data_IF_391816721920
#
_entry.id   IF_391816721920
#
_cell.length_a   1.000
_cell.length_b   1.000
_cell.length_c   1.000
_cell.angle_alpha   90.00
_cell.angle_beta   90.00
_cell.angle_gamma   90.00
#
_symmetry.space_group_name_H-M   'P 1'
#
loop_
_entity.id
_entity.type
_entity.pdbx_description
1 polymer ?
#
# COMPACT_ATOMS: atom_id res chain seq x y z
N UNK A 1 20.09 43.67 13.29
CA UNK A 1 20.75 42.43 12.57
C UNK A 1 21.66 41.72 13.05
N UNK A 2 21.06 40.01 12.90
CA UNK A 2 22.64 39.58 13.15
C UNK A 2 22.85 38.14 12.79
N UNK A 3 23.88 37.78 12.55
CA UNK A 3 24.05 36.15 11.69
C UNK A 3 24.17 35.13 13.02
N UNK A 4 23.84 34.11 12.95
CA UNK A 4 24.11 32.79 13.96
C UNK A 4 25.30 32.71 13.80
N UNK A 5 26.11 32.17 15.07
CA UNK A 5 27.40 31.55 15.15
C UNK A 5 27.39 30.62 14.10
N UNK A 6 27.07 29.90 13.76
CA UNK A 6 27.00 28.83 12.56
C UNK A 6 26.85 29.29 11.32
N UNK A 7 26.65 30.45 11.00
CA UNK A 7 26.65 31.03 9.87
C UNK A 7 25.66 30.47 8.70
N UNK A 8 24.58 29.59 9.32
CA UNK A 8 23.47 29.69 8.57
C UNK A 8 22.29 30.60 8.42
N UNK A 9 21.69 31.17 9.48
CA UNK A 9 20.94 31.93 9.23
C UNK A 9 21.42 33.26 10.03
N UNK A 10 20.49 34.14 9.30
CA UNK A 10 20.75 35.76 9.02
C UNK A 10 19.20 35.97 9.78
N UNK A 11 19.17 36.71 10.95
CA UNK A 11 18.10 37.29 11.46
C UNK A 11 17.82 39.33 11.45
N UNK A 12 16.86 39.46 10.87
CA UNK A 12 16.27 40.85 11.17
C UNK A 12 14.94 41.36 11.90
N UNK A 13 15.40 42.25 12.97
CA UNK A 13 14.32 42.73 13.66
C UNK A 13 13.72 43.85 12.54
N UNK A 14 12.37 44.00 12.50
CA UNK A 14 11.49 44.75 11.78
C UNK A 14 10.32 45.97 12.24
N UNK A 15 10.47 47.26 12.07
CA UNK A 15 9.44 48.31 12.63
C UNK A 15 7.92 47.97 12.17
N UNK A 16 7.87 46.91 11.40
CA UNK A 16 6.76 46.08 10.53
C UNK A 16 5.81 45.01 12.07
N UNK A 17 6.65 45.58 13.16
CA UNK A 17 6.30 44.51 14.06
C UNK A 17 6.86 42.82 14.17
N UNK A 18 7.57 42.66 13.34
CA UNK A 18 7.67 41.09 12.51
C UNK A 18 9.70 41.13 12.73
N UNK A 19 10.04 39.81 12.73
CA UNK A 19 11.36 39.08 12.62
C UNK A 19 11.46 38.49 11.45
N UNK A 20 12.51 38.53 10.41
CA UNK A 20 12.68 37.88 9.41
C UNK A 20 13.74 37.31 9.38
N UNK A 21 14.02 35.81 8.84
CA UNK A 21 14.98 34.77 9.33
C UNK A 21 15.51 34.20 7.65
N UNK A 22 16.64 34.40 7.37
CA UNK A 22 16.99 33.64 6.20
C UNK A 22 17.32 32.69 6.49
N UNK A 23 17.77 31.32 5.95
CA UNK A 23 18.81 30.36 5.24
C UNK A 23 19.51 30.78 4.40
N UNK A 24 20.65 31.35 4.92
CA UNK A 24 22.26 31.49 3.90
C UNK A 24 22.60 30.25 3.48
N UNK A 25 22.04 29.14 3.44
CA UNK A 25 22.40 27.84 2.54
C UNK A 25 21.61 28.25 1.41
N UNK A 26 20.69 29.00 0.90
CA UNK A 26 19.96 28.98 -0.21
C UNK A 26 19.49 30.47 0.08
N UNK A 27 20.27 31.31 -0.18
CA UNK A 27 19.87 32.97 -0.71
C UNK A 27 18.99 33.23 -0.62
N UNK A 28 18.50 32.38 -2.15
CA UNK A 28 17.12 33.06 -2.75
C UNK A 28 16.06 32.89 -2.25
N UNK A 29 15.71 32.11 -1.55
CA UNK A 29 14.83 31.26 -0.42
C UNK A 29 13.87 32.55 0.30
N UNK A 30 12.95 32.68 -0.02
CA UNK A 30 11.93 33.96 0.93
C UNK A 30 12.46 34.10 2.60
N UNK A 31 12.37 35.00 2.92
CA UNK A 31 12.92 34.97 4.86
C UNK A 31 11.36 34.22 5.63
N UNK A 32 11.91 32.96 6.59
CA UNK A 32 10.77 33.29 7.55
C UNK A 32 9.96 34.39 8.08
N UNK A 33 9.03 34.47 8.39
CA UNK A 33 8.19 35.71 9.11
C UNK A 33 8.13 35.63 10.10
N UNK A 34 8.53 35.53 11.39
CA UNK A 34 8.46 35.10 12.69
C UNK A 34 7.44 36.74 13.04
N UNK A 35 5.86 36.14 13.22
CA UNK A 35 5.10 37.00 13.69
C UNK A 35 4.80 36.85 15.42
N UNK A 36 4.36 38.40 15.72
CA UNK A 36 3.32 38.25 16.88
C UNK A 36 3.82 39.00 18.24
N UNK A 37 5.00 39.66 17.91
CA UNK A 37 5.46 41.14 18.45
C UNK A 37 3.99 42.03 18.61
N UNK A 38 3.56 43.11 19.81
CA UNK A 38 2.91 43.53 18.74
C UNK A 38 3.17 45.43 18.48
N UNK A 39 3.99 45.42 19.14
CA UNK A 39 5.20 46.44 18.53
C UNK A 39 6.83 46.61 17.74
N UNK A 40 7.46 47.43 17.35
CA UNK A 40 8.82 47.22 16.79
C UNK A 40 9.11 46.52 17.28
N UNK A 41 9.89 45.26 16.82
CA UNK A 41 11.26 44.90 16.53
C UNK A 41 12.93 45.44 16.72
N UNK A 42 13.49 45.76 17.86
CA UNK A 42 14.49 46.52 17.77
C UNK A 42 15.92 45.63 17.79
N UNK A 43 16.06 44.47 19.14
CA UNK A 43 16.69 43.88 18.66
C UNK A 43 16.90 42.51 18.62
N UNK A 44 17.64 41.82 17.76
CA UNK A 44 17.84 40.57 17.77
C UNK A 44 18.98 39.81 18.05
N UNK A 45 19.20 38.97 19.04
CA UNK A 45 20.78 37.98 19.02
C UNK A 45 20.09 36.56 19.27
N UNK A 46 21.32 36.11 18.54
CA UNK A 46 21.55 34.67 18.26
C UNK A 46 22.06 33.93 19.78
N UNK A 47 21.84 32.87 20.03
CA UNK A 47 22.53 31.88 21.60
C UNK A 47 23.90 31.95 20.56
N UNK A 48 24.50 31.65 21.50
CA UNK A 48 26.33 31.38 20.74
C UNK A 48 26.50 29.73 20.91
N UNK A 49 25.18 29.34 20.95
CA UNK A 49 25.10 27.70 20.52
C UNK A 49 24.08 27.65 19.13
N UNK A 50 23.72 28.41 18.03
CA UNK A 50 22.98 28.96 16.94
C UNK A 50 21.69 28.25 17.24
N UNK A 51 21.11 28.09 18.91
CA UNK A 51 19.88 26.98 19.06
C UNK A 51 18.69 28.11 19.11
N UNK A 52 18.79 29.16 20.33
CA UNK A 52 17.44 30.31 20.29
C UNK A 52 17.97 31.60 19.54
N UNK A 53 16.84 32.04 18.55
CA UNK A 53 17.12 33.93 18.70
C UNK A 53 15.90 34.13 19.61
N UNK A 54 16.78 35.18 20.53
CA UNK A 54 15.71 36.10 20.86
C UNK A 54 16.07 37.48 20.24
N UNK A 55 14.48 37.97 20.46
CA UNK A 55 13.99 39.42 19.43
C UNK A 55 13.01 40.40 20.84
N UNK A 56 13.71 41.75 21.18
CA UNK A 56 13.04 42.56 21.73
C UNK A 56 12.05 43.65 21.43
N UNK A 57 11.48 43.72 21.71
CA UNK A 57 10.45 44.81 20.92
C UNK A 57 9.83 45.85 22.06
N UNK A 58 9.37 46.97 21.62
CA UNK A 58 9.07 48.24 22.18
C UNK A 58 7.57 47.64 22.94
N UNK A 59 7.19 46.68 22.42
CA UNK A 59 5.85 45.71 23.25
C UNK A 59 6.20 45.22 24.91
N UNK A 60 7.52 45.83 25.21
CA UNK A 60 7.95 45.51 26.21
C UNK A 60 8.40 44.00 26.54
N UNK A 61 8.34 42.87 26.15
CA UNK A 61 8.33 41.87 25.84
C UNK A 61 9.86 41.29 24.96
N UNK A 62 10.55 40.25 25.09
CA UNK A 62 11.18 39.79 24.88
C UNK A 62 10.53 37.89 24.32
N UNK A 63 11.07 37.90 23.46
CA UNK A 63 10.70 36.34 22.67
C UNK A 63 11.57 35.59 21.83
N UNK A 64 11.57 34.18 22.08
CA UNK A 64 12.50 33.46 22.34
C UNK A 64 12.02 32.70 21.05
N UNK A 65 12.61 32.44 19.84
CA UNK A 65 12.34 31.37 18.57
C UNK A 65 13.07 30.37 18.81
N UNK A 66 13.11 29.29 18.23
CA UNK A 66 13.27 28.01 17.87
C UNK A 66 14.03 27.81 16.23
N UNK A 67 14.79 27.50 16.34
CA UNK A 67 15.23 26.63 14.56
C UNK A 67 14.37 25.57 14.68
N UNK A 68 14.29 25.07 13.67
CA UNK A 68 13.66 23.60 13.22
C UNK A 68 14.49 22.68 13.62
N UNK A 69 15.95 22.80 13.07
CA UNK A 69 17.27 21.67 13.85
C UNK A 69 17.16 21.91 15.30
N UNK A 70 16.60 22.52 16.04
CA UNK A 70 16.57 22.52 17.55
C UNK A 70 15.69 22.17 18.40
N UNK A 71 14.16 21.94 17.23
CA UNK A 71 12.88 21.45 17.45
C UNK A 71 13.04 20.37 17.21
N UNK A 72 14.14 19.76 16.39
CA UNK A 72 14.04 18.50 16.13
C UNK A 72 15.36 17.73 17.04
N UNK A 73 16.43 18.65 17.58
CA UNK A 73 17.52 18.11 18.19
C UNK A 73 16.59 17.99 19.88
N UNK A 74 15.76 18.66 20.24
CA UNK A 74 14.91 18.52 21.24
C UNK A 74 13.94 17.01 21.24
N UNK A 75 13.27 17.91 20.41
CA UNK A 75 11.89 16.19 19.82
C UNK A 75 13.01 14.74 19.92
N UNK A 76 14.46 14.40 18.77
CA UNK A 76 14.60 13.24 19.35
C UNK A 76 15.34 13.29 20.49
N UNK A 77 15.89 13.99 21.41
CA UNK A 77 15.88 13.66 22.81
C UNK A 77 14.32 13.61 24.16
N UNK A 78 13.68 13.54 23.70
CA UNK A 78 12.35 13.17 24.08
C UNK A 78 11.54 12.30 23.69
N UNK A 79 11.41 12.16 22.41
CA UNK A 79 10.46 11.24 21.72
C UNK A 79 11.69 9.60 21.51
N UNK A 80 12.66 10.18 21.03
CA UNK A 80 13.97 8.84 21.18
C UNK A 80 13.41 7.92 19.80
N UNK A 81 13.13 8.67 18.38
CA UNK A 81 12.97 8.10 17.20
C UNK A 81 12.22 9.30 15.99
N UNK A 82 12.71 9.08 15.05
CA UNK A 82 12.16 9.90 14.01
C UNK A 82 10.39 10.26 13.93
N UNK A 83 9.93 11.31 14.00
CA UNK A 83 8.12 11.50 14.28
C UNK A 83 7.66 10.44 12.90
N UNK A 84 6.95 10.59 12.95
CA UNK A 84 6.21 9.90 11.90
C UNK A 84 5.66 10.88 10.72
N UNK A 85 4.98 10.69 9.71
CA UNK A 85 4.91 11.01 8.73
C UNK A 85 3.66 12.01 9.21
N UNK A 86 2.70 11.11 9.90
CA UNK A 86 1.46 11.99 9.99
C UNK A 86 1.94 13.08 11.18
N UNK A 87 2.86 12.78 12.47
CA UNK A 87 3.26 13.31 13.74
C UNK A 87 3.76 14.71 12.62
N UNK A 88 4.74 14.58 11.42
CA UNK A 88 5.70 15.33 11.15
C UNK A 88 4.64 16.88 10.36
N UNK A 89 3.24 16.07 9.64
CA UNK A 89 2.49 16.61 8.70
C UNK A 89 1.48 17.58 9.97
N UNK A 90 0.84 16.97 11.49
CA UNK A 90 0.55 17.45 12.33
C UNK A 90 1.17 18.87 12.74
N UNK A 91 2.94 18.97 12.91
CA UNK A 91 3.66 19.85 13.92
C UNK A 91 4.10 20.82 13.17
N UNK A 92 4.33 20.33 12.09
CA UNK A 92 5.17 21.19 11.05
C UNK A 92 4.30 21.18 9.56
N UNK A 93 2.83 21.03 9.26
CA UNK A 93 2.53 21.48 8.27
C UNK A 93 2.78 20.82 7.13
N UNK A 94 3.20 21.71 5.77
CA UNK A 94 4.05 21.51 4.53
C UNK A 94 5.68 21.40 4.85
N UNK A 95 5.79 21.83 5.64
CA UNK A 95 7.75 21.46 5.72
C UNK A 95 8.38 19.80 4.72
N UNK A 96 9.14 20.46 4.12
CA UNK A 96 9.34 18.60 3.96
C UNK A 96 9.89 18.05 4.94
N UNK A 97 9.70 16.46 4.80
CA UNK A 97 9.88 15.66 5.81
C UNK A 97 11.84 15.84 6.04
N UNK A 98 12.07 15.57 7.87
CA UNK A 98 13.48 15.61 8.06
C UNK A 98 12.99 14.55 9.30
N UNK A 99 14.33 13.89 9.22
CA UNK A 99 14.49 12.78 10.34
C UNK A 99 14.72 14.02 11.66
N UNK A 100 14.03 13.64 12.51
CA UNK A 100 14.11 14.51 13.95
C UNK A 100 15.58 13.79 14.49
N UNK A 101 15.43 12.56 14.46
CA UNK A 101 16.91 11.98 15.05
C UNK A 101 17.22 10.88 13.80
N UNK A 102 18.83 11.95 13.15
CA UNK A 102 19.56 11.48 11.86
C UNK A 102 20.18 10.53 12.56
N UNK A 103 20.47 9.59 13.40
CA UNK A 103 21.14 8.69 14.19
C UNK A 103 20.40 7.50 14.14
N UNK A 104 19.43 7.72 14.07
CA UNK A 104 18.12 6.06 14.16
C UNK A 104 17.34 6.27 12.52
N UNK A 105 16.50 4.73 12.34
CA UNK A 105 16.16 4.65 11.94
C UNK A 105 14.61 5.55 11.10
N UNK A 106 14.52 5.59 9.43
CA UNK A 106 13.15 6.86 9.75
C UNK A 106 12.18 6.00 10.05
N UNK A 107 10.77 6.97 10.47
CA UNK A 107 9.85 5.71 11.39
C UNK A 107 9.14 4.79 9.95
N UNK A 108 8.70 3.91 10.33
CA UNK A 108 8.57 2.81 9.41
C UNK A 108 7.07 3.32 8.47
N UNK A 109 6.44 3.97 9.33
CA UNK A 109 4.89 4.72 8.78
C UNK A 109 5.31 5.55 7.35
N UNK A 110 6.46 5.87 7.74
CA UNK A 110 6.62 6.96 5.95
C UNK A 110 6.86 5.86 5.24
N UNK A 111 7.27 4.49 4.79
CA UNK A 111 7.42 3.56 4.25
C UNK A 111 5.71 2.95 4.11
N UNK A 112 5.67 2.86 4.91
CA UNK A 112 3.73 2.28 5.00
C UNK A 112 2.75 3.47 4.25
N UNK A 113 3.47 4.76 4.01
CA UNK A 113 2.75 5.78 3.21
C UNK A 113 2.55 5.64 2.02
N UNK A 114 3.93 5.43 1.47
CA UNK A 114 4.30 4.56 -0.20
C UNK A 114 3.67 3.54 -0.32
N UNK A 115 3.66 2.62 1.11
CA UNK A 115 3.01 1.20 0.26
C UNK A 115 1.42 1.84 -0.08
N UNK A 116 0.69 2.74 0.89
CA UNK A 116 -0.86 2.90 0.35
C UNK A 116 -1.25 3.58 -0.43
N UNK A 117 -0.02 4.66 -1.22
CA UNK A 117 -0.32 4.99 -2.44
C UNK A 117 -0.12 4.24 -3.46
N UNK A 118 1.01 3.05 -3.24
CA UNK A 118 0.88 1.79 -4.64
C UNK A 118 0.09 0.98 -4.33
N UNK A 119 -0.42 0.52 -3.53
CA UNK A 119 -2.24 -0.25 -3.71
C UNK A 119 -3.56 0.49 -3.80
N UNK A 120 -3.30 2.26 -3.46
CA UNK A 120 -4.18 3.09 -4.37
C UNK A 120 -4.36 3.12 -5.90
N UNK A 121 -2.59 2.59 -6.34
CA UNK A 121 -2.91 2.72 -7.71
C UNK A 121 -1.80 3.85 -8.59
N UNK A 122 -1.69 4.11 -7.15
CA UNK A 122 -1.44 5.93 -7.45
C UNK A 122 0.82 5.38 -7.27
N UNK A 123 1.05 4.40 -8.60
CA UNK A 123 2.27 4.16 -8.48
C UNK A 123 3.94 5.03 -8.47
N UNK A 124 3.51 5.87 -9.39
CA UNK A 124 4.59 7.27 -9.83
C UNK A 124 4.79 7.91 -8.13
N UNK A 125 3.72 8.60 -7.17
CA UNK A 125 3.75 9.11 -6.11
C UNK A 125 4.17 7.71 -5.03
N UNK A 126 3.97 6.56 -5.28
CA UNK A 126 4.69 5.63 -4.11
C UNK A 126 6.08 5.66 -4.62
N UNK A 127 6.58 5.83 -5.87
CA UNK A 127 8.08 5.59 -6.32
C UNK A 127 8.83 6.77 -5.57
N UNK A 128 7.99 8.12 -6.18
CA UNK A 128 8.80 8.96 -5.52
C UNK A 128 9.04 9.04 -3.65
N UNK A 129 7.78 8.49 -3.06
CA UNK A 129 8.08 8.40 -1.49
C UNK A 129 9.01 7.60 -1.07
N UNK A 130 9.36 6.13 -1.53
CA UNK A 130 10.18 5.48 -1.30
C UNK A 130 11.50 6.20 -1.58
N UNK A 131 11.71 6.91 -2.71
CA UNK A 131 12.98 7.59 -3.60
C UNK A 131 13.08 8.17 -2.51
N UNK A 132 12.56 9.06 -1.96
CA UNK A 132 13.10 10.15 -0.37
C UNK A 132 12.77 9.34 0.86
N UNK A 133 12.83 8.18 1.49
CA UNK A 133 12.76 7.67 2.15
C UNK A 133 14.07 6.64 1.67
N UNK A 134 14.85 6.36 0.70
CA UNK A 134 16.08 5.99 0.59
C UNK A 134 17.00 6.76 1.02
N UNK A 135 16.46 8.14 0.31
CA UNK A 135 17.41 9.48 0.12
C UNK A 135 17.73 9.92 1.78
N UNK A 136 16.71 9.32 2.60
CA UNK A 136 16.82 10.11 4.07
C UNK A 136 17.53 8.75 4.76
N UNK A 137 17.41 7.71 4.60
CA UNK A 137 18.29 6.24 4.73
C UNK A 137 18.97 5.95 4.19
N UNK A 138 20.20 6.00 3.73
CA UNK A 138 20.99 5.33 2.72
C UNK A 138 20.58 3.83 3.14
N UNK A 139 21.08 3.19 4.16
CA UNK A 139 21.23 1.88 4.58
C UNK A 139 19.82 1.00 4.58
N UNK A 140 18.50 1.51 3.94
CA UNK A 140 17.19 1.21 3.83
C UNK A 140 17.69 0.10 2.59
N UNK A 141 17.18 -1.33 2.64
CA UNK A 141 17.24 -2.10 1.69
C UNK A 141 15.97 -2.29 0.86
N UNK A 142 15.35 -1.17 0.15
CA UNK A 142 14.29 -0.94 -0.64
C UNK A 142 14.46 -0.81 -1.69
N UNK A 143 14.40 -1.60 -2.91
CA UNK A 143 14.04 -0.33 -4.15
C UNK A 143 13.17 -0.09 -4.64
N UNK A 144 12.63 1.46 -5.04
CA UNK A 144 11.52 1.98 -5.07
C UNK A 144 10.46 1.39 -5.68
N UNK A 145 11.41 0.91 -7.17
CA UNK A 145 10.26 0.53 -8.14
C UNK A 145 9.81 -0.83 -7.62
N UNK A 146 10.48 -1.69 -7.79
CA UNK A 146 9.93 -3.60 -6.71
C UNK A 146 9.39 -3.20 -6.08
N UNK A 147 9.18 -2.32 -4.95
CA UNK A 147 8.79 -2.49 -3.57
C UNK A 147 7.01 -1.74 -4.41
N UNK A 148 7.06 -0.59 -5.03
CA UNK A 148 6.00 0.06 -5.44
C UNK A 148 5.10 -1.18 -6.68
N UNK A 149 5.88 -1.75 -7.03
CA UNK A 149 4.86 -2.99 -8.18
C UNK A 149 4.49 -3.59 -6.76
N UNK A 150 5.12 -4.23 -6.26
CA UNK A 150 4.66 -5.14 -5.44
C UNK A 150 3.27 -4.72 -4.14
N UNK A 151 3.81 -3.67 -4.01
CA UNK A 151 2.41 -2.78 -3.20
C UNK A 151 1.27 -2.94 -4.30
N UNK A 152 1.59 -2.22 -5.54
CA UNK A 152 0.23 -1.84 -6.54
C UNK A 152 -0.15 -3.71 -6.78
N UNK A 153 0.56 -4.34 -7.08
CA UNK A 153 -0.31 -5.66 -7.24
C UNK A 153 -1.07 -6.27 -5.85
N UNK A 154 -1.01 -5.97 -4.60
CA UNK A 154 -1.58 -6.04 -3.68
C UNK A 154 -2.93 -5.55 -3.71
N UNK A 155 -3.44 -4.10 -4.53
CA UNK A 155 -4.38 -3.60 -4.31
C UNK A 155 -4.90 -3.80 -5.98
N UNK A 156 -4.40 -4.11 -6.83
CA UNK A 156 -4.98 -4.69 -7.89
C UNK A 156 -5.89 -5.74 -7.71
N UNK A 157 -5.24 -6.68 -7.01
CA UNK A 157 -5.91 -8.05 -6.74
C UNK A 157 -7.40 -7.80 -5.61
N UNK A 158 -7.01 -7.03 -4.33
CA UNK A 158 -7.98 -6.94 -4.04
C UNK A 158 -8.76 -5.88 -4.40
N UNK A 159 -8.86 -5.21 -5.70
CA UNK A 159 -9.58 -4.19 -6.08
C UNK A 159 -10.45 -5.25 -7.08
N UNK A 160 -9.79 -6.27 -8.19
CA UNK A 160 -10.41 -7.15 -8.36
C UNK A 160 -11.28 -8.15 -7.87
N UNK A 161 -11.22 -8.38 -7.02
CA UNK A 161 -11.82 -9.34 -5.55
C UNK A 161 -13.04 -8.89 -5.38
N UNK A 162 -13.00 -7.14 -5.17
CA UNK A 162 -14.08 -6.38 -4.56
C UNK A 162 -14.85 -6.40 -6.18
N UNK A 163 -14.31 -5.92 -7.18
CA UNK A 163 -15.33 -5.56 -8.71
C UNK A 163 -16.31 -7.46 -8.99
N UNK A 164 -15.45 -8.34 -8.77
CA UNK A 164 -16.29 -9.38 -8.80
C UNK A 164 -17.25 -10.03 -7.65
N UNK A 165 -17.08 -9.33 -6.59
CA UNK A 165 -18.22 -9.26 -5.35
C UNK A 165 -19.23 -8.70 -5.65
N UNK A 166 -19.01 -7.10 -6.95
CA UNK A 166 -20.12 -6.48 -7.20
C UNK A 166 -20.98 -6.48 -8.17
N UNK A 167 -20.16 -7.59 -9.04
CA UNK A 167 -20.64 -8.08 -10.52
C UNK A 167 -20.65 -7.50 -11.43
N UNK A 168 -19.41 -6.32 -11.31
CA UNK A 168 -18.84 -5.59 -12.24
C UNK A 168 -17.51 -6.39 -12.76
N UNK A 169 -17.62 -7.60 -13.52
CA UNK A 169 -16.71 -8.72 -14.52
C UNK A 169 -16.04 -7.69 -14.94
N UNK A 170 -16.42 -6.86 -15.75
CA UNK A 170 -15.88 -6.91 -16.97
C UNK A 170 -14.34 -5.87 -16.60
N UNK A 171 -14.69 -4.79 -15.63
CA UNK A 171 -13.31 -4.26 -14.92
C UNK A 171 -12.73 -4.92 -14.45
N UNK A 172 -13.47 -6.06 -13.30
CA UNK A 172 -12.44 -6.75 -12.76
C UNK A 172 -11.51 -7.57 -13.79
N UNK A 173 -11.93 -8.16 -15.07
CA UNK A 173 -10.78 -8.74 -15.62
C UNK A 173 -9.84 -7.58 -16.55
N UNK A 174 -10.43 -6.68 -16.35
CA UNK A 174 -9.68 -5.34 -17.32
C UNK A 174 -8.07 -4.89 -16.03
N UNK A 175 -9.15 -5.02 -14.55
CA UNK A 175 -7.77 -4.72 -13.13
C UNK A 175 -6.86 -6.10 -13.47
N UNK A 176 -7.88 -7.33 -13.35
CA UNK A 176 -6.87 -8.80 -13.33
C UNK A 176 -5.80 -8.41 -14.32
N UNK A 177 -5.56 -8.21 -15.60
CA UNK A 177 -5.12 -7.91 -16.74
C UNK A 177 -3.86 -7.16 -15.80
N UNK A 178 -3.96 -6.26 -15.29
CA UNK A 178 -2.56 -5.55 -15.06
C UNK A 178 -2.07 -6.02 -13.35
N UNK A 179 -2.87 -6.61 -12.84
CA UNK A 179 -2.13 -7.21 -11.91
C UNK A 179 -1.09 -8.60 -13.20
N UNK A 180 -1.36 -8.95 -13.86
CA UNK A 180 -0.95 -10.37 -14.45
C UNK A 180 0.52 -9.85 -15.25
N UNK A 181 0.64 -8.28 -15.17
CA UNK A 181 1.22 -7.42 -16.04
C UNK A 181 2.45 -7.58 -15.43
N UNK A 182 2.40 -7.06 -13.53
CA UNK A 182 3.36 -6.63 -12.56
C UNK A 182 3.76 -8.27 -12.11
N UNK A 183 2.76 -9.47 -12.03
CA UNK A 183 2.90 -10.86 -11.86
C UNK A 183 2.30 -11.88 -13.03
N UNK A 184 3.20 -11.78 -13.55
CA UNK A 184 2.73 -13.30 -14.91
C UNK A 184 2.19 -14.41 -14.13
N UNK A 185 2.65 -14.69 -12.80
CA UNK A 185 2.44 -16.09 -12.22
C UNK A 185 2.22 -16.02 -10.97
N UNK A 186 1.03 -16.03 -9.90
CA UNK A 186 0.48 -15.60 -8.76
C UNK A 186 1.47 -16.41 -8.02
N UNK A 187 1.66 -17.99 -8.34
CA UNK A 187 2.03 -19.18 -7.47
C UNK A 187 3.64 -18.26 -6.89
N UNK A 188 4.08 -17.48 -7.87
CA UNK A 188 5.92 -17.21 -7.67
C UNK A 188 5.81 -15.67 -7.14
N UNK A 189 5.04 -15.59 -6.42
CA UNK A 189 5.26 -14.43 -5.45
C UNK A 189 6.13 -13.89 -4.53
N UNK A 190 6.96 -13.12 -3.98
CA UNK A 190 7.97 -12.83 -2.90
C UNK A 190 6.99 -13.64 -2.27
N UNK A 191 7.71 -13.77 -0.57
CA UNK A 191 7.79 -14.16 0.74
C UNK A 191 6.48 -13.28 1.39
N UNK A 192 7.06 -11.89 1.00
CA UNK A 192 6.29 -10.77 2.02
C UNK A 192 4.94 -10.21 1.28
N UNK A 193 5.12 -10.49 -0.16
CA UNK A 193 3.60 -10.19 -0.50
C UNK A 193 2.56 -11.55 -1.12
N UNK A 194 3.36 -13.15 -0.96
CA UNK A 194 2.57 -14.10 -0.59
C UNK A 194 1.68 -13.97 1.00
N UNK A 195 2.47 -13.21 1.72
CA UNK A 195 2.02 -13.50 3.27
C UNK A 195 0.85 -12.20 3.34
N UNK A 196 1.13 -11.29 2.60
CA UNK A 196 0.18 -10.16 2.43
C UNK A 196 -1.32 -10.94 2.09
N UNK A 197 -1.63 -12.02 1.07
CA UNK A 197 -1.88 -12.43 0.24
C UNK A 197 -2.20 -13.95 0.42
N UNK A 198 -2.45 -14.42 1.96
CA UNK A 198 -2.37 -15.38 2.66
C UNK A 198 -3.84 -15.43 3.00
N UNK A 199 -4.73 -15.30 1.62
CA UNK A 199 -6.30 -15.78 2.32
C UNK A 199 -7.13 -16.41 1.28
N UNK A 200 -7.32 -17.56 1.22
CA UNK A 200 -7.80 -18.73 0.34
C UNK A 200 -9.18 -18.57 -0.72
N UNK A 201 -10.00 -17.43 0.59
CA UNK A 201 -11.36 -17.08 0.07
C UNK A 201 -11.19 -15.52 -0.84
N UNK A 202 -10.33 -14.98 -0.84
CA UNK A 202 -10.03 -13.79 -1.63
C UNK A 202 -9.69 -14.55 -3.19
N UNK A 203 -8.72 -15.07 -3.14
CA UNK A 203 -7.99 -16.43 -4.71
C UNK A 203 -9.43 -16.77 -4.96
N UNK A 204 -10.31 -17.91 -4.12
CA UNK A 204 -11.35 -18.39 -4.59
C UNK A 204 -12.41 -17.57 -5.28
N UNK A 205 -12.26 -16.57 -4.40
CA UNK A 205 -13.27 -15.34 -5.09
C UNK A 205 -12.98 -15.27 -6.40
N UNK A 206 -11.73 -14.76 -6.58
CA UNK A 206 -11.13 -14.32 -8.11
C UNK A 206 -11.57 -16.11 -8.97
N UNK A 207 -11.12 -16.91 -8.64
CA UNK A 207 -11.47 -18.42 -9.27
C UNK A 207 -12.84 -18.87 -9.95
N UNK A 208 -13.76 -18.52 -8.85
CA UNK A 208 -15.28 -18.72 -8.51
C UNK A 208 -15.74 -17.71 -9.70
N UNK A 209 -15.38 -16.35 -9.58
CA UNK A 209 -16.26 -15.30 -10.29
C UNK A 209 -15.61 -15.84 -12.05
N UNK A 210 -14.31 -15.33 -11.73
CA UNK A 210 -13.65 -15.57 -13.26
C UNK A 210 -14.30 -16.72 -14.22
N UNK A 211 -14.26 -18.08 -13.86
CA UNK A 211 -14.29 -19.04 -14.16
C UNK A 211 -15.80 -19.05 -15.07
N UNK A 212 -16.82 -18.54 -14.03
CA UNK A 212 -18.51 -18.05 -14.06
C UNK A 212 -18.69 -17.60 -15.35
N UNK A 213 -17.95 -16.24 -15.77
CA UNK A 213 -17.97 -15.66 -16.78
C UNK A 213 -17.20 -15.55 -17.82
N UNK A 214 -17.03 -17.04 -17.74
CA UNK A 214 -16.10 -17.12 -19.19
C UNK A 214 -14.52 -16.92 -19.20
N UNK A 215 -13.92 -16.57 -18.44
CA UNK A 215 -12.41 -16.21 -18.12
C UNK A 215 -11.25 -17.35 -17.61
N UNK A 216 -12.04 -18.50 -17.47
CA UNK A 216 -11.43 -19.15 -16.70
C UNK A 216 -9.84 -19.03 -17.01
N UNK A 217 -8.99 -19.00 -18.13
CA UNK A 217 -8.02 -19.21 -18.66
C UNK A 217 -7.00 -17.89 -17.68
N UNK A 218 -8.20 -16.75 -17.61
CA UNK A 218 -7.86 -15.50 -17.13
C UNK A 218 -7.20 -15.38 -15.22
N UNK A 219 -8.04 -16.85 -14.67
CA UNK A 219 -7.95 -16.66 -13.64
C UNK A 219 -7.28 -17.93 -13.24
N UNK A 220 -7.11 -19.00 -13.55
CA UNK A 220 -6.61 -20.27 -13.36
C UNK A 220 -5.53 -20.18 -12.36
N UNK A 221 -4.32 -19.42 -12.53
CA UNK A 221 -3.58 -19.48 -11.48
C UNK A 221 -4.28 -18.74 -10.11
N UNK A 222 -4.99 -18.17 -10.07
CA UNK A 222 -5.68 -17.91 -8.77
C UNK A 222 -6.29 -19.20 -8.72
N UNK A 223 -6.93 -20.03 -9.03
CA UNK A 223 -7.30 -20.80 -8.19
C UNK A 223 -6.19 -21.76 -8.21
N UNK A 224 -5.41 -22.05 -8.87
CA UNK A 224 -4.14 -22.91 -8.13
C UNK A 224 -3.53 -22.29 -6.64
N UNK A 225 -3.46 -21.01 -6.59
CA UNK A 225 -3.59 -20.69 -5.40
C UNK A 225 -4.29 -20.65 -4.29
N UNK A 226 -5.46 -20.31 -4.66
CA UNK A 226 -6.31 -20.72 -4.02
C UNK A 226 -6.39 -22.16 -2.93
N UNK A 227 -6.18 -23.58 -3.79
CA UNK A 227 -5.81 -24.52 -3.74
C UNK A 227 -5.08 -24.68 -2.78
N UNK A 228 -3.78 -24.15 -3.35
CA UNK A 228 -2.14 -24.08 -2.23
C UNK A 228 -2.23 -23.56 -1.02
N UNK A 229 -3.42 -22.59 -0.74
CA UNK A 229 -3.39 -22.33 0.53
C UNK A 229 -4.58 -22.73 1.06
N UNK A 230 -5.30 -23.57 0.83
CA UNK A 230 -6.37 -24.62 1.50
C UNK A 230 -6.55 -25.71 0.67
N UNK A 231 -5.61 -26.93 0.99
CA UNK A 231 -5.54 -28.18 -0.07
C UNK A 231 -6.77 -28.72 0.14
N UNK A 232 -7.34 -28.71 1.42
CA UNK A 232 -7.77 -29.72 2.15
C UNK A 232 -9.74 -29.49 2.16
N UNK A 233 -9.60 -28.27 1.34
CA UNK A 233 -11.27 -27.54 1.23
C UNK A 233 -11.93 -27.96 -0.14
N UNK A 234 -12.65 -29.11 -0.34
CA UNK A 234 -13.27 -29.65 -1.02
C UNK A 234 -14.13 -28.29 -2.17
N UNK A 235 -14.59 -26.96 -1.67
CA UNK A 235 -15.42 -26.41 -2.31
C UNK A 235 -14.16 -25.39 -3.36
N UNK A 236 -13.25 -25.12 -2.54
CA UNK A 236 -12.42 -24.63 -3.03
C UNK A 236 -11.73 -25.43 -4.63
N UNK A 237 -11.41 -26.89 -4.09
CA UNK A 237 -11.30 -27.28 -5.22
C UNK A 237 -12.32 -27.60 -6.31
N UNK A 238 -13.35 -27.99 -5.72
CA UNK A 238 -14.82 -27.69 -6.76
C UNK A 238 -14.62 -26.42 -8.00
N UNK A 239 -14.34 -25.00 -7.08
CA UNK A 239 -13.89 -23.91 -8.08
C UNK A 239 -12.71 -23.98 -8.99
N UNK A 240 -11.81 -25.10 -8.85
CA UNK A 240 -10.46 -25.14 -9.86
C UNK A 240 -10.57 -26.22 -10.88
N UNK A 241 -11.89 -27.17 -10.37
CA UNK A 241 -12.53 -28.24 -11.08
C UNK A 241 -13.04 -27.40 -12.42
N UNK A 242 -13.98 -26.64 -12.69
CA UNK A 242 -14.76 -26.15 -13.84
C UNK A 242 -13.23 -25.32 -14.05
N UNK A 243 -12.67 -24.72 -13.63
CA UNK A 243 -11.60 -23.70 -14.18
C UNK A 243 -10.60 -24.75 -14.75
N UNK A 244 -10.61 -25.46 -14.67
CA UNK A 244 -9.75 -26.45 -15.20
C UNK A 244 -10.64 -27.55 -16.84
N UNK A 245 -11.47 -27.99 -16.77
CA UNK A 245 -12.84 -28.50 -17.51
C UNK A 245 -12.93 -27.25 -18.14
N UNK A 246 -12.91 -25.99 -18.24
CA UNK A 246 -13.02 -24.81 -18.81
C UNK A 246 -11.84 -24.31 -19.88
N UNK A 247 -10.45 -24.94 -18.97
CA UNK A 247 -9.29 -24.48 -20.10
C UNK A 247 -8.52 -26.15 -20.71
N UNK A 248 -9.32 -27.16 -20.46
CA UNK A 248 -9.09 -28.21 -21.47
C UNK A 248 -8.33 -29.57 -20.24
N UNK A 249 -8.21 -29.13 -19.13
CA UNK A 249 -7.54 -30.23 -18.07
C UNK A 249 -8.54 -31.11 -17.78
N UNK A 250 -9.04 -32.07 -18.04
CA UNK A 250 -9.93 -32.84 -17.76
C UNK A 250 -9.97 -33.70 -16.81
N UNK A 251 -8.12 -34.08 -16.80
CA UNK A 251 -8.15 -35.33 -16.08
C UNK A 251 -7.81 -34.37 -14.52
N UNK A 252 -6.93 -33.36 -14.41
CA UNK A 252 -6.89 -32.41 -13.19
C UNK A 252 -8.63 -31.75 -13.13
N UNK A 253 -9.32 -31.97 -13.66
CA UNK A 253 -10.98 -31.48 -13.02
C UNK A 253 -11.70 -32.22 -12.62
N UNK A 254 -11.57 -33.71 -13.23
CA UNK A 254 -11.80 -35.15 -12.71
C UNK A 254 -11.41 -35.20 -11.36
N UNK A 255 -10.25 -35.30 -11.02
CA UNK A 255 -9.53 -35.07 -9.74
C UNK A 255 -10.18 -34.42 -8.43
N UNK A 256 -10.64 -32.84 -8.78
CA UNK A 256 -10.79 -31.95 -8.00
C UNK A 256 -12.16 -32.28 -7.65
N UNK A 257 -13.11 -33.05 -8.84
CA UNK A 257 -14.54 -33.14 -8.50
C UNK A 257 -14.63 -34.44 -7.97
N UNK A 258 -13.96 -35.38 -8.05
CA UNK A 258 -13.58 -36.60 -6.73
C UNK A 258 -13.57 -36.70 -5.49
N UNK A 259 -12.57 -35.31 -5.35
CA UNK A 259 -11.97 -34.77 -3.77
C UNK A 259 -13.18 -34.12 -3.46
N UNK A 260 -13.93 -33.26 -4.31
CA UNK A 260 -15.14 -32.43 -3.82
C UNK A 260 -16.03 -33.91 -3.16
N UNK A 261 -16.49 -34.22 -3.88
CA UNK A 261 -17.77 -35.84 -3.50
C UNK A 261 -17.12 -36.01 -2.74
N UNK A 262 -15.98 -36.81 -2.20
CA UNK A 262 -15.13 -37.46 -0.96
C UNK A 262 -15.67 -36.14 0.29
N UNK A 263 -14.90 -35.07 -0.42
CA UNK A 263 -15.40 -34.12 1.08
C UNK A 263 -16.72 -33.69 1.38
N UNK A 264 -17.46 -33.43 0.40
CA UNK A 264 -19.10 -33.21 0.84
C UNK A 264 -20.46 -33.38 1.99
N UNK A 265 -19.82 -35.03 2.44
CA UNK A 265 -20.50 -35.36 3.21
C UNK A 265 -20.85 -34.59 4.59
N UNK A 266 -19.07 -34.49 4.68
CA UNK A 266 -19.19 -33.96 6.34
C UNK A 266 -19.18 -32.28 6.22
N UNK A 267 -19.87 -31.76 5.08
CA UNK A 267 -20.04 -30.31 5.36
C UNK A 267 -21.25 -29.97 4.47
N UNK A 268 -22.58 -30.81 4.88
CA UNK A 268 -24.00 -30.14 5.31
C UNK A 268 -24.51 -30.10 3.55
N UNK A 269 -23.62 -30.40 2.29
CA UNK A 269 -24.11 -30.03 1.03
C UNK A 269 -24.84 -30.95 0.59
N UNK A 270 -25.97 -30.71 -0.46
CA UNK A 270 -27.38 -31.39 -1.02
C UNK A 270 -26.47 -32.52 -1.25
N UNK A 271 -27.46 -33.75 -1.14
CA UNK A 271 -27.44 -34.77 -2.45
C UNK A 271 -27.52 -34.37 -3.72
N UNK A 272 -28.06 -33.49 -4.12
CA UNK A 272 -28.69 -33.27 -5.94
C UNK A 272 -27.27 -32.45 -6.04
N UNK A 273 -26.38 -31.67 -5.32
CA UNK A 273 -24.58 -30.80 -5.46
C UNK A 273 -23.92 -32.09 -5.81
N UNK A 274 -24.11 -33.10 -5.14
CA UNK A 274 -22.69 -34.28 -5.50
C UNK A 274 -23.29 -34.85 -6.59
N UNK A 275 -24.82 -35.28 -6.62
CA UNK A 275 -24.86 -36.14 -8.01
C UNK A 275 -24.54 -35.04 -9.07
N UNK A 276 -24.93 -34.03 -8.98
CA UNK A 276 -24.06 -33.07 -10.01
C UNK A 276 -22.86 -32.99 -10.72
N UNK A 277 -21.35 -33.39 -9.16
CA UNK A 277 -20.10 -33.83 -9.76
C UNK A 277 -19.94 -34.81 -9.93
N UNK A 278 -21.18 -36.18 -10.06
CA UNK A 278 -20.94 -37.34 -10.20
C UNK A 278 -20.69 -37.10 -11.87
N UNK A 279 -22.14 -36.44 -12.01
CA UNK A 279 -22.72 -36.12 -13.81
C UNK A 279 -21.30 -35.45 -14.19
N UNK A 280 -20.80 -34.67 -14.52
CA UNK A 280 -19.77 -33.70 -14.59
C UNK A 280 -18.77 -34.57 -14.71
N UNK A 281 -18.14 -35.60 -14.13
CA UNK A 281 -17.41 -36.34 -14.25
C UNK A 281 -17.28 -37.51 -15.32
N UNK A 282 -18.65 -38.08 -15.42
CA UNK A 282 -18.66 -38.99 -16.27
C UNK A 282 -18.88 -38.37 -17.64
N UNK A 283 -19.37 -37.14 -17.96
CA UNK A 283 -18.91 -36.05 -19.39
C UNK A 283 -17.74 -35.82 -19.89
N UNK A 284 -16.97 -35.43 -18.48
CA UNK A 284 -15.52 -35.47 -19.25
C UNK A 284 -14.51 -36.54 -19.10
N UNK A 285 -15.19 -37.73 -18.65
CA UNK A 285 -14.88 -39.72 -18.87
C UNK A 285 -14.81 -39.62 -20.29
N UNK A 286 -15.82 -39.00 -20.54
CA UNK A 286 -16.25 -39.37 -21.90
C UNK A 286 -15.50 -38.32 -23.53
N UNK A 287 -14.68 -37.41 -22.60
CA UNK A 287 -14.50 -36.41 -23.52
C UNK A 287 -15.16 -35.52 -24.05
N UNK A 288 -16.00 -35.43 -22.99
CA UNK A 288 -16.87 -33.62 -23.48
C UNK A 288 -17.06 -33.10 -22.61
N UNK A 289 -17.08 -31.65 -22.28
CA UNK A 289 -17.16 -30.72 -21.67
C UNK A 289 -18.64 -30.55 -21.23
N UNK A 290 -18.58 -30.45 -19.87
CA UNK A 290 -19.96 -30.26 -19.36
C UNK A 290 -20.63 -29.10 -19.05
N UNK A 291 -20.04 -28.02 -18.96
CA UNK A 291 -19.44 -26.35 -18.94
C UNK A 291 -20.31 -25.91 -20.58
N UNK A 292 -21.57 -26.01 -20.84
CA UNK A 292 -21.87 -25.40 -22.18
C UNK A 292 -22.84 -23.88 -21.36
N UNK A 293 -23.11 -23.15 -22.22
CA UNK A 293 -22.99 -21.99 -21.96
C UNK A 293 -24.73 -21.74 -21.19
N UNK A 294 -25.45 -22.98 -21.40
CA UNK A 294 -26.66 -22.82 -20.34
C UNK A 294 -26.18 -23.55 -19.10
N UNK A 295 -25.29 -24.18 -18.65
CA UNK A 295 -24.91 -24.41 -17.62
C UNK A 295 -24.40 -23.44 -17.25
N UNK A 296 -23.32 -22.76 -17.52
CA UNK A 296 -23.04 -21.26 -17.15
C UNK A 296 -24.17 -20.72 -16.68
N UNK A 297 -25.01 -20.32 -17.46
CA UNK A 297 -26.24 -19.57 -16.71
C UNK A 297 -27.02 -20.18 -15.87
N UNK A 298 -27.31 -21.23 -15.49
CA UNK A 298 -27.72 -22.02 -14.37
C UNK A 298 -27.18 -21.61 -13.60
N UNK A 299 -25.50 -21.90 -13.25
CA UNK A 299 -24.81 -21.79 -12.35
C UNK A 299 -24.62 -20.10 -11.76
N UNK A 300 -24.75 -19.00 -12.79
CA UNK A 300 -24.72 -18.03 -12.39
C UNK A 300 -26.01 -17.35 -11.41
N UNK A 301 -27.38 -18.16 -11.79
CA UNK A 301 -28.60 -17.86 -11.31
C UNK A 301 -28.38 -18.65 -9.59
N UNK A 302 -27.46 -19.79 -9.62
CA UNK A 302 -27.77 -19.76 -8.31
C UNK A 302 -26.46 -19.61 -7.31
N UNK A 303 -25.58 -18.48 -7.93
CA UNK A 303 -24.38 -18.19 -6.95
C UNK A 303 -25.19 -16.71 -6.28
#
# INVERSE_FOLDING_TARGET
>A
MAFSPDSRWLASGSADRTVRLWDMSDPEAEPTILSGHEARVWSVAFSPDSRWLASGSDDRTVRLQFTLKVLTEIGCQKVRRNLSWAEWQRYLGQEAYRRTCPALPIHPSFIESGRELARAGQVEEAIARFEAAVALDPTLDLDPEEEANQFALLGLIAQTANLFSQGDVETAVVTLKQAHELAPDFQQLSPDIAAELNDSSVWNTLCWQGRLWNHAAEVIDACEVAVQLAPEDGGIRDSRGMARALTGDFAGAIADFQAFVAWAPDHDHSDEVVDRRHSWIEVLNNGGNPFDEDMLETLRNES
#
